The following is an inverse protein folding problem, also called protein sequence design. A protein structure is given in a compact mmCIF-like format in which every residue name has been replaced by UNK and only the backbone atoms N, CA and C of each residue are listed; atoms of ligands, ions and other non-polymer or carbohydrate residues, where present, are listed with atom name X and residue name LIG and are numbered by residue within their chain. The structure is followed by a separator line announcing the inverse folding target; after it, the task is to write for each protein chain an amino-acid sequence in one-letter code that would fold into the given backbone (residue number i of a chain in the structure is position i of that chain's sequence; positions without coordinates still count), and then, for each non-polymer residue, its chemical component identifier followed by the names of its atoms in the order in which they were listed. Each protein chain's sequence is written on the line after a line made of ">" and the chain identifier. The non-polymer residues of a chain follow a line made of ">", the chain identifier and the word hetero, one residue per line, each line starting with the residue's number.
data_IF_338285385111
#
_entry.id   IF_338285385111
#
_cell.length_a   1.000
_cell.length_b   1.000
_cell.length_c   1.000
_cell.angle_alpha   90.00
_cell.angle_beta   90.00
_cell.angle_gamma   90.00
#
_symmetry.space_group_name_H-M   'P 1'
#
loop_
_entity.id
_entity.type
_entity.pdbx_description
1 polymer ?
#
# COMPACT_ATOMS: atom_id res chain seq x y z
N UNK A 1 -46.94 -19.45 6.03
CA UNK A 1 -45.86 -19.49 5.59
C UNK A 1 -45.92 -18.75 4.41
N UNK A 2 -45.22 -17.52 4.47
CA UNK A 2 -44.56 -17.05 3.21
C UNK A 2 -43.89 -17.95 2.02
N UNK A 3 -44.45 -17.69 1.44
CA UNK A 3 -43.60 -18.32 0.22
C UNK A 3 -42.30 -18.07 -0.12
N UNK A 4 -41.21 -18.68 0.68
CA UNK A 4 -39.48 -18.31 0.36
C UNK A 4 -39.39 -18.14 -1.16
N UNK A 5 -40.37 -19.03 -1.92
CA UNK A 5 -40.00 -19.57 -3.17
C UNK A 5 -40.19 -18.11 -4.03
N UNK A 6 -41.09 -17.40 -3.52
CA UNK A 6 -41.51 -15.93 -4.16
C UNK A 6 -40.55 -15.34 -3.92
N UNK A 7 -39.44 -15.06 -2.77
CA UNK A 7 -38.70 -14.29 -2.37
C UNK A 7 -37.18 -14.52 -3.10
N UNK A 8 -37.18 -15.61 -2.99
CA UNK A 8 -36.18 -15.97 -3.95
C UNK A 8 -36.10 -15.82 -5.32
N UNK A 9 -37.49 -16.03 -6.41
CA UNK A 9 -38.02 -15.34 -7.48
C UNK A 9 -37.42 -14.19 -7.54
N UNK A 10 -37.55 -13.20 -6.67
CA UNK A 10 -37.43 -11.62 -6.78
C UNK A 10 -35.74 -11.06 -7.09
N UNK A 11 -34.98 -12.30 -6.26
CA UNK A 11 -33.88 -11.78 -7.02
C UNK A 11 -33.15 -12.21 -8.11
N UNK A 12 -33.85 -13.02 -9.04
CA UNK A 12 -33.35 -13.69 -9.90
C UNK A 12 -34.65 -12.45 -11.03
N UNK A 13 -34.83 -11.51 -11.02
CA UNK A 13 -35.30 -10.59 -11.41
C UNK A 13 -34.03 -9.80 -12.65
N UNK A 14 -34.30 -9.30 -14.15
CA UNK A 14 -33.35 -9.18 -14.74
C UNK A 14 -32.97 -7.72 -14.18
N UNK A 15 -33.75 -6.70 -13.72
CA UNK A 15 -33.37 -5.61 -12.63
C UNK A 15 -31.94 -6.17 -11.91
N UNK A 16 -31.73 -7.15 -11.04
CA UNK A 16 -30.53 -7.17 -10.31
C UNK A 16 -29.50 -7.67 -10.95
N UNK A 17 -29.15 -7.91 -12.41
CA UNK A 17 -28.32 -8.46 -13.31
C UNK A 17 -26.60 -7.92 -13.21
N UNK A 18 -27.02 -6.60 -12.92
CA UNK A 18 -26.09 -5.23 -13.07
C UNK A 18 -25.35 -5.95 -11.88
N UNK A 19 -26.18 -6.17 -10.89
CA UNK A 19 -25.74 -6.49 -9.46
C UNK A 19 -24.93 -7.26 -9.10
N UNK A 20 -25.43 -8.91 -9.98
CA UNK A 20 -25.09 -9.98 -9.95
C UNK A 20 -23.48 -10.28 -10.51
N UNK A 21 -23.56 -9.49 -11.46
CA UNK A 21 -22.45 -9.33 -12.41
C UNK A 21 -21.41 -8.97 -11.57
N UNK A 22 -21.52 -7.59 -10.59
CA UNK A 22 -20.56 -6.74 -9.94
C UNK A 22 -20.16 -7.76 -8.72
N UNK A 23 -21.27 -8.62 -8.12
CA UNK A 23 -20.88 -9.18 -7.02
C UNK A 23 -20.31 -10.61 -7.50
N UNK A 24 -20.22 -11.14 -8.65
CA UNK A 24 -19.59 -12.45 -9.09
C UNK A 24 -18.20 -11.84 -9.07
N UNK A 25 -17.82 -11.01 -9.83
CA UNK A 25 -16.56 -10.11 -9.98
C UNK A 25 -16.19 -9.95 -8.58
N UNK A 26 -16.49 -9.16 -7.64
CA UNK A 26 -15.71 -9.30 -6.58
C UNK A 26 -15.92 -10.53 -5.85
N UNK A 27 -16.61 -11.88 -5.77
CA UNK A 27 -16.68 -12.96 -5.40
C UNK A 27 -15.28 -13.93 -6.07
N UNK A 28 -15.07 -13.52 -7.40
CA UNK A 28 -13.51 -14.06 -8.07
C UNK A 28 -12.14 -13.34 -7.93
N UNK A 29 -12.49 -12.15 -7.25
CA UNK A 29 -10.87 -11.34 -6.65
C UNK A 29 -10.85 -12.05 -5.63
N UNK A 30 -12.08 -12.38 -4.71
CA UNK A 30 -12.18 -12.49 -3.41
C UNK A 30 -11.43 -14.18 -3.12
N UNK A 31 -12.03 -14.70 -4.54
CA UNK A 31 -11.17 -16.08 -4.40
C UNK A 31 -9.39 -16.13 -4.88
N UNK A 32 -9.40 -15.38 -6.08
CA UNK A 32 -8.08 -15.01 -6.54
C UNK A 32 -6.99 -14.69 -5.48
N UNK A 33 -7.28 -13.63 -4.56
CA UNK A 33 -7.09 -12.97 -3.66
C UNK A 33 -7.03 -13.96 -2.28
N UNK A 34 -7.50 -14.13 -1.80
CA UNK A 34 -7.34 -15.76 -0.88
C UNK A 34 -6.92 -16.97 -1.20
N UNK A 35 -6.72 -17.14 -2.52
CA UNK A 35 -5.45 -18.24 -2.93
C UNK A 35 -3.79 -17.84 -3.27
N UNK A 36 -3.86 -16.60 -3.14
CA UNK A 36 -2.71 -15.77 -3.70
C UNK A 36 -2.20 -15.74 -2.14
N UNK A 37 -3.05 -15.10 -1.25
CA UNK A 37 -2.54 -15.06 0.06
C UNK A 37 -2.57 -16.55 0.83
N UNK A 38 -3.16 -17.09 0.54
CA UNK A 38 -2.91 -18.46 1.12
C UNK A 38 -1.56 -18.73 0.66
N UNK A 39 -0.78 -18.72 -0.89
CA UNK A 39 0.14 -19.32 -1.29
C UNK A 39 1.59 -18.00 -0.67
N UNK A 40 1.33 -16.86 -0.36
CA UNK A 40 1.99 -16.52 -0.04
C UNK A 40 2.48 -16.47 1.39
N UNK A 41 1.25 -16.65 2.39
CA UNK A 41 1.70 -17.09 3.93
C UNK A 41 2.37 -18.54 4.14
N UNK A 42 2.19 -19.92 3.00
CA UNK A 42 2.48 -20.55 2.77
C UNK A 42 4.19 -21.00 2.51
N UNK A 43 4.11 -19.68 1.52
CA UNK A 43 5.71 -19.68 1.20
C UNK A 43 6.24 -18.03 2.35
N UNK A 44 5.73 -17.87 2.70
CA UNK A 44 6.70 -17.13 3.83
C UNK A 44 6.44 -17.74 5.21
N UNK A 45 6.08 -18.49 5.73
CA UNK A 45 5.97 -19.60 6.91
C UNK A 45 6.32 -21.07 7.31
N UNK A 46 6.45 -21.47 5.17
CA UNK A 46 6.70 -22.96 4.98
C UNK A 46 5.99 -23.97 5.69
N UNK A 47 5.72 -25.38 5.62
CA UNK A 47 5.31 -26.85 6.25
C UNK A 47 5.86 -27.09 7.63
N UNK A 48 6.74 -25.83 8.01
CA UNK A 48 7.38 -26.44 9.25
C UNK A 48 6.91 -26.09 10.58
N UNK A 49 5.77 -25.44 10.86
CA UNK A 49 5.69 -24.41 12.35
C UNK A 49 3.93 -25.29 12.39
N UNK A 50 3.69 -26.60 12.02
CA UNK A 50 1.97 -27.30 12.54
C UNK A 50 2.80 -27.95 13.39
N UNK A 51 3.78 -28.41 13.70
CA UNK A 51 4.16 -29.64 14.99
C UNK A 51 4.90 -28.96 15.91
N UNK A 52 4.83 -28.00 16.87
CA UNK A 52 5.46 -28.57 18.19
C UNK A 52 4.69 -27.25 19.29
N UNK A 53 3.61 -27.77 19.55
CA UNK A 53 3.08 -27.35 21.17
C UNK A 53 3.34 -25.41 21.46
N UNK A 54 2.38 -25.20 21.96
CA UNK A 54 2.20 -23.81 22.84
C UNK A 54 3.11 -24.51 24.17
N UNK A 55 3.67 -23.29 24.34
CA UNK A 55 3.77 -22.98 25.74
C UNK A 55 3.75 -21.37 25.95
N UNK A 56 2.95 -20.88 26.81
CA UNK A 56 2.70 -19.97 27.54
C UNK A 56 3.32 -18.23 27.26
N UNK A 57 2.57 -17.47 25.92
CA UNK A 57 3.03 -16.38 25.74
C UNK A 57 2.66 -15.28 27.01
N UNK A 58 3.83 -15.32 28.68
CA UNK A 58 2.95 -14.44 29.34
C UNK A 58 4.54 -14.27 30.49
N UNK A 59 5.04 -14.11 29.94
CA UNK A 59 6.51 -14.05 31.13
C UNK A 59 7.77 -13.15 30.67
N UNK A 60 7.80 -12.49 29.03
CA UNK A 60 9.28 -12.04 28.65
C UNK A 60 9.63 -10.92 28.35
N UNK A 61 8.63 -9.46 28.73
CA UNK A 61 8.33 -8.65 28.12
C UNK A 61 8.70 -7.02 29.48
N UNK A 62 9.17 -7.22 30.39
CA UNK A 62 9.11 -6.38 31.43
C UNK A 62 11.10 -5.73 31.65
N UNK A 63 11.88 -6.69 31.31
CA UNK A 63 13.44 -6.25 31.95
C UNK A 63 14.30 -5.70 30.41
N UNK A 64 13.72 -4.46 29.84
CA UNK A 64 14.64 -3.58 29.54
C UNK A 64 14.83 -1.93 29.51
N UNK A 65 14.42 -1.71 31.22
CA UNK A 65 14.86 -0.51 31.32
C UNK A 65 15.49 0.08 32.66
N UNK A 66 17.07 -0.17 32.55
CA UNK A 66 17.83 -0.02 33.81
C UNK A 66 19.31 0.74 33.09
N UNK A 67 19.96 1.56 33.56
CA UNK A 67 20.73 2.29 32.62
C UNK A 67 21.33 2.86 31.33
N UNK A 68 20.89 3.94 31.08
CA UNK A 68 21.92 4.57 30.44
C UNK A 68 22.53 5.89 31.20
N UNK A 69 23.45 5.28 31.85
CA UNK A 69 24.76 5.80 32.00
C UNK A 69 26.28 6.02 32.03
N UNK A 70 26.77 5.44 31.09
CA UNK A 70 28.36 5.65 31.13
C UNK A 70 29.02 5.67 29.33
N UNK A 71 28.74 6.08 28.83
CA UNK A 71 29.77 6.61 27.56
C UNK A 71 31.24 7.05 27.55
N UNK A 72 31.89 5.63 27.95
CA UNK A 72 33.15 5.58 28.27
C UNK A 72 34.12 5.94 26.96
N UNK A 73 34.24 7.03 26.41
CA UNK A 73 35.27 7.15 25.37
C UNK A 73 36.49 7.06 25.53
N UNK A 74 36.63 5.67 25.36
CA UNK A 74 38.31 4.76 24.90
C UNK A 74 38.70 5.02 23.68
N UNK A 75 38.96 6.40 23.04
CA UNK A 75 39.76 5.74 22.04
C UNK A 75 40.61 4.61 22.10
N UNK A 76 40.10 3.36 21.43
CA UNK A 76 41.41 2.31 20.83
C UNK A 76 42.10 2.86 19.75
N UNK A 77 43.32 2.80 19.81
CA UNK A 77 44.16 2.90 18.61
C UNK A 77 44.34 1.78 17.97
N UNK A 78 43.75 1.35 16.92
CA UNK A 78 44.57 0.21 16.54
C UNK A 78 45.40 0.19 15.63
N UNK A 79 46.46 -0.93 16.05
CA UNK A 79 47.30 -0.62 15.38
C UNK A 79 47.32 -1.43 13.96
N UNK A 80 47.22 -1.12 12.84
CA UNK A 80 47.06 -1.52 11.66
C UNK A 80 48.27 -2.15 10.81
N UNK A 81 49.31 -1.99 11.44
CA UNK A 81 50.68 -2.46 11.07
C UNK A 81 51.05 -3.71 11.27
N UNK A 82 50.30 -4.69 11.96
CA UNK A 82 50.52 -5.97 12.23
C UNK A 82 49.15 -7.16 12.01
N UNK A 83 48.19 -6.29 10.97
CA UNK A 83 47.11 -7.09 10.86
C UNK A 83 47.36 -8.11 9.63
N UNK A 84 47.78 -9.59 9.11
CA UNK A 84 47.84 -10.05 8.21
C UNK A 84 46.34 -10.60 7.53
N UNK A 85 46.00 -9.94 6.69
CA UNK A 85 44.86 -10.70 5.70
C UNK A 85 45.19 -12.00 5.54
N UNK A 86 44.34 -12.76 6.17
CA UNK A 86 44.00 -14.46 5.68
C UNK A 86 43.84 -14.68 4.54
N UNK A 87 44.48 -15.15 3.50
CA UNK A 87 44.58 -15.61 2.72
C UNK A 87 42.87 -15.95 1.69
N UNK A 88 41.76 -16.58 3.37
CA UNK A 88 40.64 -17.00 2.87
C UNK A 88 39.92 -15.56 3.08
N UNK A 89 40.17 -14.60 4.26
CA UNK A 89 39.63 -12.99 3.66
C UNK A 89 39.95 -12.53 2.58
N UNK A 90 40.88 -12.46 2.17
CA UNK A 90 41.08 -12.14 0.75
C UNK A 90 40.19 -12.51 -0.36
N UNK A 91 40.18 -13.55 -0.38
CA UNK A 91 39.28 -13.95 -1.29
C UNK A 91 37.55 -14.04 -1.07
N UNK A 92 37.14 -13.91 0.29
CA UNK A 92 35.69 -13.24 0.38
C UNK A 92 36.12 -12.03 0.33
N UNK A 93 36.57 -11.09 0.65
CA UNK A 93 36.58 -9.21 0.01
C UNK A 93 36.66 -9.48 -2.00
N UNK A 94 37.26 -10.35 -2.56
CA UNK A 94 37.40 -10.60 -3.76
C UNK A 94 35.45 -10.93 -4.10
N UNK A 95 35.09 -12.00 -3.47
CA UNK A 95 33.47 -12.76 -3.76
C UNK A 95 32.64 -11.55 -3.22
N UNK A 96 32.82 -10.33 -1.80
CA UNK A 96 31.68 -9.67 -1.69
C UNK A 96 31.79 -8.20 -2.86
N UNK A 97 32.97 -8.02 -3.32
CA UNK A 97 33.06 -7.06 -4.54
C UNK A 97 32.64 -7.23 -6.14
N UNK A 98 32.74 -8.34 -6.57
CA UNK A 98 32.08 -9.06 -7.58
C UNK A 98 30.28 -9.53 -7.32
N UNK A 99 30.21 -9.30 -5.98
CA UNK A 99 28.56 -8.98 -6.28
C UNK A 99 28.10 -7.80 -5.92
N UNK A 100 28.97 -6.42 -5.33
CA UNK A 100 28.77 -5.54 -5.03
C UNK A 100 28.61 -4.84 -6.89
N UNK A 101 29.20 -5.40 -7.60
CA UNK A 101 29.64 -5.12 -8.82
C UNK A 101 28.40 -5.35 -9.46
N UNK A 102 28.53 -6.79 -9.33
CA UNK A 102 26.94 -7.02 -10.29
C UNK A 102 25.82 -6.73 -9.86
N UNK A 103 24.95 -6.63 -8.39
CA UNK A 103 24.63 -5.66 -8.56
C UNK A 103 24.29 -4.68 -8.55
N UNK A 104 25.20 -3.52 -8.95
CA UNK A 104 25.80 -2.09 -9.58
C UNK A 104 25.02 -2.53 -10.76
N UNK A 105 25.13 -3.43 -12.02
CA UNK A 105 24.89 -3.69 -13.31
C UNK A 105 23.92 -4.21 -13.31
N UNK A 106 23.19 -4.46 -12.49
CA UNK A 106 21.97 -5.05 -12.50
C UNK A 106 20.56 -3.54 -12.26
N UNK A 107 21.35 -3.09 -11.32
CA UNK A 107 20.25 -1.54 -10.63
C UNK A 107 20.64 -0.69 -12.21
N UNK A 108 22.04 -0.95 -12.87
CA UNK A 108 21.96 -0.05 -13.81
C UNK A 108 21.11 -0.55 -15.07
N UNK A 109 20.66 -1.90 -15.47
CA UNK A 109 20.09 -2.25 -16.74
C UNK A 109 18.63 -2.07 -16.19
N UNK A 110 18.63 -2.22 -14.55
CA UNK A 110 16.95 -1.92 -14.55
C UNK A 110 16.53 -0.69 -14.38
N UNK A 111 17.49 0.24 -13.51
CA UNK A 111 17.14 1.74 -14.32
C UNK A 111 16.94 1.90 -16.11
N UNK A 112 17.61 1.76 -16.76
CA UNK A 112 17.68 1.61 -18.21
C UNK A 112 16.84 1.04 -19.04
N UNK A 113 16.02 0.02 -18.04
CA UNK A 113 14.84 -0.86 -18.78
C UNK A 113 13.31 0.17 -18.23
N UNK A 114 13.95 1.10 -17.26
CA UNK A 114 13.06 1.74 -16.19
C UNK A 114 12.67 3.30 -17.00
N UNK A 115 13.51 3.51 -18.18
CA UNK A 115 13.46 4.56 -18.84
C UNK A 115 11.65 4.92 -19.26
N UNK A 116 11.11 3.47 -19.16
CA UNK A 116 9.51 3.89 -19.81
C UNK A 116 8.76 4.06 -18.26
N UNK A 117 9.74 3.64 -17.15
CA UNK A 117 8.79 3.84 -15.95
C UNK A 117 8.20 4.80 -15.22
N UNK A 118 6.78 5.22 -15.03
CA UNK A 118 6.88 6.70 -14.81
C UNK A 118 5.99 6.52 -12.89
N UNK A 119 7.19 7.10 -12.12
CA UNK A 119 6.75 7.38 -10.89
C UNK A 119 5.27 7.75 -10.50
N UNK A 120 4.48 6.88 -9.59
CA UNK A 120 3.12 7.17 -9.67
C UNK A 120 2.67 8.22 -8.71
N UNK A 121 3.89 8.83 -8.12
CA UNK A 121 3.98 10.24 -6.97
C UNK A 121 4.83 11.27 -8.00
N UNK A 122 4.78 11.21 -9.28
CA UNK A 122 4.87 12.69 -10.17
C UNK A 122 2.96 12.72 -9.94
N UNK A 123 2.81 13.14 -9.05
CA UNK A 123 2.09 14.36 -8.58
C UNK A 123 0.93 14.25 -9.88
N UNK A 124 0.08 13.83 -9.34
CA UNK A 124 -1.98 13.70 -9.80
C UNK A 124 -2.04 15.29 -9.30
N UNK A 125 -1.18 16.35 -9.11
CA UNK A 125 -1.31 17.37 -8.31
C UNK A 125 -0.16 18.81 -8.62
N UNK A 126 0.67 17.89 -9.45
CA UNK A 126 1.98 18.83 -10.01
C UNK A 126 2.69 18.28 -11.24
N UNK A 127 2.19 18.75 -12.22
CA UNK A 127 3.18 18.81 -13.70
C UNK A 127 3.05 17.48 -14.59
N UNK A 128 2.53 17.22 -16.01
CA UNK A 128 3.50 17.16 -17.05
C UNK A 128 2.64 16.06 -17.46
N UNK A 129 1.39 16.12 -17.62
CA UNK A 129 0.62 14.77 -18.79
C UNK A 129 -0.82 15.22 -18.48
N UNK A 130 -1.08 16.44 -19.14
CA UNK A 130 -2.59 16.50 -19.99
C UNK A 130 -3.99 15.48 -19.65
N UNK A 131 -4.04 15.38 -18.62
CA UNK A 131 -5.61 15.64 -18.70
C UNK A 131 -5.83 17.58 -19.26
N UNK A 132 -6.37 17.11 -20.12
CA UNK A 132 -6.85 18.39 -21.27
C UNK A 132 -8.09 18.78 -20.30
N UNK A 133 -7.53 19.33 -19.16
CA UNK A 133 -8.02 20.95 -18.47
C UNK A 133 -8.30 21.55 -19.90
N UNK A 134 -9.85 21.78 -20.13
CA UNK A 134 -10.02 22.84 -20.96
C UNK A 134 -9.47 23.91 -20.26
N UNK A 135 -8.90 24.98 -21.26
CA UNK A 135 -8.36 26.17 -21.29
C UNK A 135 -9.57 27.05 -20.60
N UNK A 136 -10.46 26.67 -21.54
CA UNK A 136 -12.03 27.30 -21.09
C UNK A 136 -12.45 27.09 -20.14
N UNK A 137 -13.48 28.02 -19.13
CA UNK A 137 -14.18 27.77 -18.18
C UNK A 137 -15.29 26.34 -18.47
N UNK A 138 -15.32 25.59 -17.72
CA UNK A 138 -16.40 24.82 -17.59
C UNK A 138 -17.32 25.08 -18.25
N UNK A 139 -18.26 24.99 -19.02
CA UNK A 139 -19.46 25.65 -19.64
C UNK A 139 -20.64 25.20 -18.97
N UNK A 140 -20.60 24.28 -18.12
CA UNK A 140 -21.24 23.68 -16.60
C UNK A 140 -20.89 24.28 -15.97
N UNK A 141 -21.27 24.78 -14.97
CA UNK A 141 -20.65 25.13 -13.52
C UNK A 141 -21.22 23.71 -12.70
N UNK A 142 -19.89 23.30 -12.50
CA UNK A 142 -19.89 22.12 -12.23
C UNK A 142 -20.49 21.82 -9.95
N UNK A 143 -20.60 22.88 -9.91
CA UNK A 143 -21.20 23.03 -8.37
C UNK A 143 -22.69 23.47 -8.80
N UNK A 144 -23.17 23.70 -9.96
CA UNK A 144 -24.66 23.58 -9.93
C UNK A 144 -25.76 22.40 -10.55
N UNK A 145 -24.75 21.62 -11.05
CA UNK A 145 -25.63 20.14 -11.38
C UNK A 145 -25.43 19.27 -10.04
N UNK A 146 -24.38 19.16 -9.30
CA UNK A 146 -24.43 18.84 -7.87
C UNK A 146 -25.71 19.28 -6.75
N UNK A 147 -25.62 20.69 -6.90
CA UNK A 147 -26.70 21.45 -5.79
C UNK A 147 -27.99 21.28 -6.19
N UNK A 148 -28.15 20.93 -7.72
CA UNK A 148 -29.50 20.09 -8.44
C UNK A 148 -29.78 18.63 -7.44
N UNK A 149 -29.07 17.97 -8.27
CA UNK A 149 -29.30 16.70 -7.34
C UNK A 149 -28.96 16.35 -6.21
N UNK A 150 -28.06 17.23 -5.04
CA UNK A 150 -28.23 17.28 -3.09
C UNK A 150 -29.45 18.04 -3.56
N UNK A 151 -30.52 18.50 -3.74
CA UNK A 151 -31.54 19.30 -3.77
C UNK A 151 -32.54 18.45 -4.08
N UNK A 152 -32.39 17.51 -5.26
CA UNK A 152 -33.31 16.40 -5.86
C UNK A 152 -33.57 15.11 -4.69
N UNK A 153 -32.08 14.84 -4.03
CA UNK A 153 -32.04 13.51 -3.14
C UNK A 153 -32.21 13.67 -1.58
N UNK A 154 -31.91 15.13 -1.30
CA UNK A 154 -31.97 15.72 -0.09
C UNK A 154 -32.97 16.46 0.13
N UNK A 155 -33.35 17.24 -0.42
CA UNK A 155 -34.53 18.20 -0.35
C UNK A 155 -34.04 19.20 0.59
N UNK A 156 -35.03 19.76 1.13
CA UNK A 156 -34.24 20.39 2.74
C UNK A 156 -33.13 20.84 3.37
N UNK A 157 -32.44 19.65 3.90
CA UNK A 157 -31.12 19.03 4.19
C UNK A 157 -30.54 19.34 3.59
N UNK A 158 -30.11 19.02 1.89
CA UNK A 158 -29.39 19.15 1.18
C UNK A 158 -27.97 20.38 1.75
N UNK A 159 -28.55 21.37 2.10
CA UNK A 159 -27.17 21.97 2.71
C UNK A 159 -26.39 21.93 3.65
N UNK A 160 -26.86 21.17 4.89
CA UNK A 160 -26.71 20.52 5.71
C UNK A 160 -25.83 19.39 5.45
N UNK A 161 -25.94 18.77 4.14
CA UNK A 161 -25.33 17.12 4.01
C UNK A 161 -24.27 17.96 3.25
N UNK A 162 -24.44 18.49 2.43
CA UNK A 162 -23.29 19.26 1.80
C UNK A 162 -21.93 19.80 2.89
N UNK A 163 -22.99 20.41 3.57
CA UNK A 163 -21.92 21.55 4.88
C UNK A 163 -21.27 20.29 5.54
N UNK A 164 -21.71 19.15 5.87
CA UNK A 164 -21.33 18.30 6.14
C UNK A 164 -19.81 17.43 5.66
N UNK A 165 -20.34 17.13 4.51
CA UNK A 165 -19.18 16.49 3.17
C UNK A 165 -18.18 17.67 3.51
N UNK A 166 -18.35 18.45 3.07
CA UNK A 166 -17.26 19.99 3.09
C UNK A 166 -16.38 20.28 4.21
N UNK A 167 -16.96 19.85 5.56
CA UNK A 167 -16.05 19.76 6.84
C UNK A 167 -15.24 18.60 6.73
N UNK A 168 -16.09 16.97 6.49
CA UNK A 168 -15.15 16.03 6.41
C UNK A 168 -14.01 16.10 5.17
N UNK A 169 -14.39 16.58 4.23
CA UNK A 169 -13.10 16.99 2.95
C UNK A 169 -12.37 17.76 3.47
N UNK A 170 -12.61 19.13 4.32
CA UNK A 170 -11.37 19.94 4.86
C UNK A 170 -10.96 19.31 5.82
N UNK A 171 -11.21 18.43 6.88
CA UNK A 171 -10.63 17.66 7.93
C UNK A 171 -9.60 16.51 7.42
N UNK A 172 -10.49 16.03 6.07
CA UNK A 172 -8.99 14.70 5.62
C UNK A 172 -8.10 15.97 5.00
N UNK A 173 -8.49 16.60 4.12
CA UNK A 173 -7.50 17.93 3.17
C UNK A 173 -6.63 18.23 4.18
N UNK A 174 -6.81 18.66 5.36
CA UNK A 174 -6.04 19.20 6.76
C UNK A 174 -5.15 17.84 7.12
N UNK A 175 -5.75 16.82 7.20
CA UNK A 175 -4.67 15.73 7.38
C UNK A 175 -3.63 15.47 6.77
N UNK A 176 -3.80 15.51 5.50
CA UNK A 176 -2.98 14.89 4.43
C UNK A 176 -1.62 16.49 4.34
N UNK A 177 -2.36 17.50 4.11
CA UNK A 177 -1.33 18.82 4.43
C UNK A 177 -0.41 18.42 5.35
N UNK A 178 -1.01 18.09 6.66
CA UNK A 178 -0.03 18.21 7.88
C UNK A 178 0.83 16.54 8.04
N UNK A 179 -0.03 15.57 7.61
CA UNK A 179 0.99 14.47 7.59
C UNK A 179 1.78 14.11 6.22
N UNK A 180 1.65 14.73 5.40
CA UNK A 180 2.19 14.05 3.76
C UNK A 180 1.67 12.88 3.72
N UNK A 181 1.28 11.90 4.34
CA UNK A 181 1.30 10.45 3.87
C UNK A 181 1.77 10.07 2.82
N UNK A 182 2.93 9.38 2.30
CA UNK A 182 3.49 8.90 1.42
C UNK A 182 2.62 7.43 1.40
N UNK A 183 1.77 7.42 0.42
CA UNK A 183 0.70 6.21 -0.27
C UNK A 183 1.66 4.86 -0.51
N UNK A 184 1.52 3.53 0.49
CA UNK A 184 2.42 2.79 0.31
C UNK A 184 2.52 2.44 -0.83
N UNK A 185 3.93 2.07 -1.33
CA UNK A 185 4.07 1.77 -2.86
C UNK A 185 2.65 0.85 -3.24
N UNK A 186 2.19 1.23 -4.49
CA UNK A 186 1.26 0.68 -5.33
C UNK A 186 2.34 -0.09 -6.26
N UNK A 187 2.97 -0.78 -6.03
CA UNK A 187 3.73 -2.01 -6.31
C UNK A 187 3.09 -2.91 -7.95
N UNK A 188 3.27 -1.91 -8.76
CA UNK A 188 2.73 -2.51 -9.82
C UNK A 188 2.75 -3.96 -10.47
N UNK A 189 1.61 -4.40 -10.42
CA UNK A 189 1.31 -6.38 -10.29
C UNK A 189 1.44 -6.14 -12.10
N UNK A 190 2.69 -7.27 -12.51
CA UNK A 190 2.65 -7.55 -13.76
C UNK A 190 1.35 -8.16 -13.71
N UNK A 191 0.01 -8.09 -14.83
CA UNK A 191 -0.86 -9.09 -14.76
C UNK A 191 -0.99 -9.55 -16.60
#
# INVERSE_FOLDING_TARGET
>A
MEDVSAVMSCFSSPVYTRYWQHYQQAMAWHQRHRRAYRKAWEAAYGPAYCREQQPSSRRRYEDWHADEESSSDSEIECDVSNMEISEELRQYFAQTEKHREELKKQQQIEAEQHDSYVPADRDLRGGGASWRGSAAPPLERPGERRGAEMKKLYGKDAAKILAMETAMQLNFDRNCDLKQPKYWPVIPLKL
#
